data_IF_908862236535
#
_entry.id   IF_908862236535
#
_cell.length_a   1.000
_cell.length_b   1.000
_cell.length_c   1.000
_cell.angle_alpha   90.00
_cell.angle_beta   90.00
_cell.angle_gamma   90.00
#
_symmetry.space_group_name_H-M   'P 1'
#
loop_
_entity.id
_entity.type
_entity.pdbx_description
1 polymer ?
#
# COMPACT_ATOMS: atom_id res chain seq x y z
N UNK A 1 -5.84 20.42 -15.53
CA UNK A 1 -4.78 19.45 -16.33
C UNK A 1 -4.88 17.80 -15.94
N UNK A 2 -5.35 17.30 -16.83
CA UNK A 2 -5.80 15.86 -16.24
C UNK A 2 -4.23 15.21 -16.09
N UNK A 3 -4.39 14.27 -14.91
CA UNK A 3 -3.05 13.85 -14.50
C UNK A 3 -2.59 12.35 -15.66
N UNK A 4 -1.40 12.78 -15.44
CA UNK A 4 -1.00 11.45 -16.63
C UNK A 4 -0.84 10.13 -15.95
N UNK A 5 -0.89 9.75 -16.84
CA UNK A 5 -1.26 7.91 -16.49
C UNK A 5 -0.25 7.44 -15.84
N UNK A 6 1.40 8.18 -15.63
CA UNK A 6 2.23 8.17 -14.50
C UNK A 6 1.48 8.26 -13.23
N UNK A 7 1.25 9.20 -12.98
CA UNK A 7 1.06 10.14 -11.78
C UNK A 7 -0.21 9.44 -11.23
N UNK A 8 -1.62 8.84 -12.20
CA UNK A 8 -2.36 8.01 -11.54
C UNK A 8 -1.77 7.01 -10.75
N UNK A 9 -0.61 6.36 -11.58
CA UNK A 9 0.15 5.05 -11.06
C UNK A 9 0.73 4.95 -9.89
N UNK A 10 1.60 6.23 -9.51
CA UNK A 10 2.00 6.50 -8.26
C UNK A 10 1.51 6.95 -7.75
N UNK A 11 -0.20 7.46 -7.68
CA UNK A 11 -1.24 7.69 -6.72
C UNK A 11 -1.79 6.15 -6.28
N UNK A 12 -1.96 5.54 -7.26
CA UNK A 12 -2.46 4.41 -6.72
C UNK A 12 -1.85 3.28 -5.87
N UNK A 13 -0.23 3.09 -6.46
CA UNK A 13 1.20 2.96 -5.41
C UNK A 13 0.94 3.64 -3.94
N UNK A 14 1.00 4.85 -4.00
CA UNK A 14 0.72 5.37 -2.58
C UNK A 14 -0.52 4.64 -2.15
N UNK A 15 -1.69 5.05 -2.18
CA UNK A 15 -3.00 4.91 -1.64
C UNK A 15 -2.71 3.22 -1.35
N UNK A 16 -2.13 2.33 -1.98
CA UNK A 16 -2.62 0.87 -2.12
C UNK A 16 -1.45 -0.28 -1.48
N UNK A 17 -0.34 0.45 -1.75
CA UNK A 17 0.82 -0.43 -1.50
C UNK A 17 1.71 0.20 -0.50
N UNK A 18 1.63 1.34 -0.01
CA UNK A 18 2.79 2.01 0.65
C UNK A 18 3.51 1.36 2.19
N UNK A 19 4.45 1.49 2.10
CA UNK A 19 5.10 0.78 3.38
C UNK A 19 4.98 1.28 4.53
N UNK A 20 4.82 0.21 5.83
CA UNK A 20 4.60 1.33 6.63
C UNK A 20 5.52 1.60 7.84
N UNK A 21 5.17 3.11 7.47
CA UNK A 21 6.12 4.12 7.56
C UNK A 21 6.24 4.27 9.26
N UNK A 22 5.57 3.72 10.57
CA UNK A 22 5.87 3.61 11.36
C UNK A 22 5.49 4.81 12.16
N UNK A 23 5.26 5.96 11.75
CA UNK A 23 4.64 7.07 12.25
C UNK A 23 3.51 6.88 13.06
N UNK A 24 3.03 6.62 13.87
CA UNK A 24 1.82 7.04 15.06
C UNK A 24 1.41 8.27 15.49
N UNK A 25 0.17 8.33 15.27
CA UNK A 25 -0.98 9.51 15.48
C UNK A 25 -0.28 10.45 16.30
N UNK A 26 0.48 10.13 17.72
CA UNK A 26 0.60 11.24 18.49
C UNK A 26 2.46 11.50 18.04
N UNK A 27 3.53 10.68 17.69
CA UNK A 27 4.51 10.97 17.42
C UNK A 27 4.73 12.21 15.89
N UNK A 28 3.61 11.57 15.10
CA UNK A 28 3.28 12.45 14.13
C UNK A 28 3.22 13.68 14.48
N UNK A 29 2.13 14.12 15.38
CA UNK A 29 1.41 14.97 15.80
C UNK A 29 2.25 16.18 16.58
N UNK A 30 3.36 15.33 17.19
CA UNK A 30 4.94 15.84 17.75
C UNK A 30 5.78 16.55 17.10
N UNK A 31 5.76 15.67 15.84
CA UNK A 31 6.67 15.71 14.46
C UNK A 31 5.86 17.38 13.57
N UNK A 32 4.26 17.62 13.57
CA UNK A 32 4.10 17.88 13.00
C UNK A 32 4.28 19.54 13.52
N UNK A 33 3.58 19.39 14.97
CA UNK A 33 3.67 20.62 15.58
C UNK A 33 5.20 21.76 15.99
N UNK A 34 6.47 20.60 15.79
CA UNK A 34 7.67 20.92 15.87
C UNK A 34 7.78 21.61 14.58
N UNK A 35 7.36 20.77 13.02
CA UNK A 35 7.66 21.64 11.80
C UNK A 35 7.45 22.64 11.37
N UNK A 36 6.12 22.44 11.44
CA UNK A 36 5.37 24.05 11.11
C UNK A 36 5.44 25.00 11.49
N UNK A 37 6.00 25.18 13.25
CA UNK A 37 5.90 25.63 14.18
C UNK A 37 4.63 26.56 14.54
N UNK A 38 3.90 25.96 15.29
CA UNK A 38 2.42 26.26 15.43
C UNK A 38 2.42 27.75 16.28
N UNK A 39 2.34 28.59 16.36
CA UNK A 39 2.20 29.73 17.81
C UNK A 39 1.12 29.19 18.62
N UNK A 40 0.98 29.41 19.59
CA UNK A 40 0.25 29.20 21.08
C UNK A 40 -1.56 28.73 20.73
N UNK A 41 -1.53 29.87 19.98
CA UNK A 41 -3.36 29.43 19.45
C UNK A 41 -3.42 28.57 18.61
N UNK A 42 -2.87 27.89 17.26
CA UNK A 42 -2.55 26.74 16.72
C UNK A 42 -2.30 25.85 17.41
N UNK A 43 -1.55 25.74 18.24
CA UNK A 43 -0.57 24.85 19.41
C UNK A 43 -1.93 24.19 19.73
N UNK A 44 -2.65 24.88 20.77
CA UNK A 44 -3.86 24.62 21.43
C UNK A 44 -4.90 24.13 20.85
N UNK A 45 -5.59 24.93 19.88
CA UNK A 45 -6.25 24.29 18.70
C UNK A 45 -6.13 22.69 18.00
N UNK A 46 -4.64 22.70 18.04
CA UNK A 46 -3.81 21.55 17.25
C UNK A 46 -4.21 19.88 18.24
N UNK A 47 -3.95 20.69 19.57
CA UNK A 47 -3.72 19.29 20.30
C UNK A 47 -5.12 18.95 20.50
N UNK A 48 -6.21 19.72 20.60
CA UNK A 48 -7.37 18.88 20.74
C UNK A 48 -7.92 17.65 20.00
N UNK A 49 -7.22 17.67 18.99
CA UNK A 49 -6.94 15.97 18.79
C UNK A 49 -7.38 14.84 19.82
N UNK A 50 -6.48 15.02 20.50
CA UNK A 50 -6.22 13.71 21.50
C UNK A 50 -7.64 13.59 22.33
N UNK A 51 -8.59 14.39 22.48
CA UNK A 51 -9.88 14.80 22.95
C UNK A 51 -10.93 15.14 22.19
N UNK A 52 -11.07 15.46 20.91
CA UNK A 52 -11.53 16.14 19.87
C UNK A 52 -12.90 15.96 19.34
N UNK A 53 -14.18 16.63 19.45
CA UNK A 53 -15.76 16.13 18.73
C UNK A 53 -15.47 15.21 17.26
N UNK A 54 -14.44 16.28 16.98
CA UNK A 54 -14.43 15.78 15.53
C UNK A 54 -13.71 14.50 14.86
N UNK A 55 -12.82 13.83 16.11
CA UNK A 55 -12.13 13.34 15.70
C UNK A 55 -10.84 13.05 14.89
N UNK A 56 -9.92 12.52 15.00
CA UNK A 56 -8.39 12.02 13.74
C UNK A 56 -7.35 13.72 14.28
N UNK A 57 -6.33 13.00 14.10
CA UNK A 57 -4.88 13.94 14.03
C UNK A 57 -5.12 15.38 12.51
N UNK A 58 -5.85 14.42 11.12
CA UNK A 58 -5.87 14.95 9.94
C UNK A 58 -7.01 16.36 9.99
N UNK A 59 -8.00 16.26 10.79
CA UNK A 59 -9.10 17.35 10.87
C UNK A 59 -8.79 18.26 11.36
N UNK A 60 -7.65 17.92 12.69
CA UNK A 60 -6.96 18.93 13.76
C UNK A 60 -5.80 20.00 12.58
N UNK A 61 -5.45 19.42 11.47
CA UNK A 61 -4.29 19.31 11.20
C UNK A 61 -4.53 20.59 10.36
N UNK A 62 -5.86 20.56 9.69
CA UNK A 62 -6.52 21.02 8.67
C UNK A 62 -6.64 21.97 9.37
N UNK A 63 -7.39 22.45 10.49
CA UNK A 63 -8.34 23.67 11.22
C UNK A 63 -6.83 24.55 11.56
N UNK A 64 -5.36 23.99 12.09
CA UNK A 64 -4.85 24.68 12.85
C UNK A 64 -3.89 25.10 11.20
N UNK A 65 -4.21 24.54 10.34
CA UNK A 65 -2.82 25.52 8.73
C UNK A 65 -4.39 26.24 8.58
N UNK A 66 -5.21 26.48 8.55
CA UNK A 66 -6.39 27.04 7.82
C UNK A 66 -6.28 28.53 7.57
N UNK A 67 -5.57 29.19 8.79
CA UNK A 67 -5.21 30.59 8.53
C UNK A 67 -3.86 31.23 7.61
N UNK A 68 -3.07 30.11 7.11
CA UNK A 68 -2.59 30.02 6.66
C UNK A 68 -2.58 29.87 5.08
N UNK A 69 -3.91 29.14 4.60
CA UNK A 69 -4.66 29.35 3.16
C UNK A 69 -4.68 30.42 2.58
N UNK A 70 -3.76 30.63 1.28
CA UNK A 70 -4.04 31.68 0.36
C UNK A 70 -2.80 32.65 0.68
N UNK A 71 -2.04 32.14 1.94
CA UNK A 71 -0.77 33.11 2.27
C UNK A 71 0.49 32.57 0.94
N UNK A 72 0.38 31.94 0.46
CA UNK A 72 1.28 31.95 -0.92
C UNK A 72 0.80 32.09 -2.14
N UNK A 73 0.85 33.49 -2.83
CA UNK A 73 0.70 33.43 -4.46
C UNK A 73 1.11 32.60 -5.18
N UNK A 74 2.21 31.82 -4.78
CA UNK A 74 2.55 31.01 -5.94
C UNK A 74 2.82 29.84 -5.42
N UNK A 75 2.04 28.43 -5.61
CA UNK A 75 2.82 27.04 -5.48
C UNK A 75 3.72 26.34 -6.35
N UNK A 76 4.80 25.82 -5.49
CA UNK A 76 5.19 24.85 -6.49
C UNK A 76 4.69 23.53 -6.52
N UNK A 77 4.85 23.02 -7.47
CA UNK A 77 3.96 21.83 -8.03
C UNK A 77 4.57 20.96 -7.03
N UNK A 78 3.97 20.20 -5.92
CA UNK A 78 5.15 19.00 -5.55
C UNK A 78 4.93 18.16 -6.40
N UNK A 79 5.72 17.31 -7.05
CA UNK A 79 5.73 16.25 -8.12
C UNK A 79 5.50 15.11 -6.89
N UNK A 80 4.05 14.49 -7.66
CA UNK A 80 3.71 12.45 -6.80
C UNK A 80 5.23 11.86 -6.62
N UNK A 81 6.43 11.99 -7.75
CA UNK A 81 7.88 11.12 -6.91
C UNK A 81 8.30 11.91 -6.16
N UNK A 82 8.06 13.15 -6.12
CA UNK A 82 8.93 13.64 -4.70
C UNK A 82 8.30 13.45 -3.38
N UNK A 83 6.73 12.97 -3.43
CA UNK A 83 6.12 12.07 -2.17
C UNK A 83 6.44 11.21 -1.89
N UNK A 84 6.35 10.28 -3.24
CA UNK A 84 6.69 8.42 -2.85
C UNK A 84 8.21 8.70 -2.21
N UNK A 85 9.12 9.77 -3.29
CA UNK A 85 10.70 8.95 -2.55
C UNK A 85 10.55 9.98 -0.80
N UNK A 86 10.14 10.48 -0.15
CA UNK A 86 9.91 11.11 1.14
C UNK A 86 8.94 9.95 1.40
N UNK A 87 7.98 9.55 1.35
CA UNK A 87 7.21 8.32 1.95
C UNK A 87 8.14 7.19 2.31
N UNK A 88 9.03 6.69 0.97
CA UNK A 88 10.04 5.75 1.11
C UNK A 88 11.35 5.62 1.73
N UNK A 89 11.66 7.16 2.06
CA UNK A 89 12.67 7.33 3.02
C UNK A 89 12.00 7.31 4.50
N UNK A 90 11.03 7.88 4.62
CA UNK A 90 10.16 7.65 6.11
C UNK A 90 10.14 6.35 6.48
N UNK A 91 9.56 5.45 5.71
CA UNK A 91 9.53 4.00 5.74
C UNK A 91 10.73 3.22 5.74
N UNK A 92 12.02 3.84 5.13
CA UNK A 92 13.09 3.09 4.99
C UNK A 92 13.69 3.56 6.97
N UNK A 93 13.31 4.45 7.26
CA UNK A 93 14.16 4.91 8.83
C UNK A 93 13.56 4.36 9.54
N UNK A 94 12.20 3.08 9.37
CA UNK A 94 11.41 3.12 10.32
C UNK A 94 12.36 1.59 11.03
N UNK A 95 11.97 1.07 12.35
CA UNK A 95 13.03 0.01 12.68
C UNK A 95 13.16 -0.92 12.38
N UNK A 96 11.94 -1.39 11.67
CA UNK A 96 11.84 -3.13 11.19
C UNK A 96 11.28 -2.42 9.65
N UNK A 97 12.44 -2.05 8.96
CA UNK A 97 11.82 -1.99 7.26
C UNK A 97 12.05 -3.47 6.90
N UNK A 98 10.98 -3.54 5.42
CA UNK A 98 11.26 -4.63 4.44
C UNK A 98 12.71 -4.26 3.58
N UNK A 99 13.85 -5.36 3.47
CA UNK A 99 14.55 -5.56 3.25
C UNK A 99 14.65 -4.88 1.74
N UNK A 100 13.73 -4.73 0.71
CA UNK A 100 13.99 -4.04 -0.15
C UNK A 100 13.22 -2.38 0.06
N UNK A 101 13.07 -2.02 0.71
CA UNK A 101 12.76 -0.30 1.19
C UNK A 101 14.14 -0.34 2.26
N UNK A 102 14.97 -0.78 2.67
CA UNK A 102 16.39 -0.88 3.65
C UNK A 102 17.00 -0.58 2.81
N UNK A 103 17.31 -1.20 1.63
CA UNK A 103 18.27 -1.24 0.62
C UNK A 103 18.21 0.09 -0.29
N UNK A 104 16.69 0.72 -0.41
CA UNK A 104 16.34 2.07 -0.90
C UNK A 104 16.63 3.19 0.14
N UNK A 105 17.07 3.21 1.03
CA UNK A 105 17.60 4.56 1.93
C UNK A 105 18.97 5.18 1.70
N UNK A 106 18.48 6.45 1.68
CA UNK A 106 19.21 7.30 1.22
C UNK A 106 19.51 8.14 2.69
N UNK A 107 20.99 7.99 3.08
CA UNK A 107 21.47 8.85 4.61
C UNK A 107 21.56 10.32 3.90
N UNK A 108 21.72 10.78 2.93
CA UNK A 108 21.74 12.17 2.76
C UNK A 108 20.44 13.44 2.73
N UNK A 109 19.47 12.48 2.62
CA UNK A 109 17.64 12.57 2.80
C UNK A 109 17.68 13.02 4.24
N UNK A 110 17.44 14.66 4.33
CA UNK A 110 16.75 15.10 5.83
C UNK A 110 15.38 14.79 5.84
N UNK A 111 14.59 13.70 5.91
CA UNK A 111 13.38 13.45 6.01
C UNK A 111 12.51 14.48 6.92
N UNK A 112 13.21 14.76 7.70
CA UNK A 112 12.24 16.07 8.69
C UNK A 112 12.63 17.63 7.85
N UNK A 113 13.23 17.94 7.31
CA UNK A 113 13.70 18.73 6.37
C UNK A 113 12.86 18.92 5.10
N UNK A 114 12.80 18.19 4.31
CA UNK A 114 11.83 17.80 3.04
C UNK A 114 10.37 17.54 3.78
N UNK A 115 10.39 16.75 4.63
CA UNK A 115 8.59 16.92 4.96
C UNK A 115 8.00 18.43 5.76
N UNK A 116 8.95 18.88 6.40
CA UNK A 116 8.89 20.54 6.56
C UNK A 116 8.36 21.26 5.36
N UNK A 117 9.76 21.29 4.03
CA UNK A 117 9.44 22.05 3.22
C UNK A 117 7.88 21.56 2.13
N UNK A 118 7.37 20.37 1.87
CA UNK A 118 6.64 19.81 1.91
C UNK A 118 5.12 20.33 2.51
N UNK A 119 4.79 20.39 3.91
CA UNK A 119 4.29 20.43 4.56
C UNK A 119 3.86 22.17 4.47
N UNK A 120 4.66 23.07 4.74
CA UNK A 120 4.42 24.27 4.74
C UNK A 120 4.05 25.02 3.99
N UNK A 121 3.68 24.17 2.72
CA UNK A 121 3.56 24.92 1.31
C UNK A 121 1.64 24.38 1.02
N UNK A 122 1.59 23.51 1.73
CA UNK A 122 0.31 22.77 1.37
C UNK A 122 -0.99 23.79 1.84
N UNK A 123 -1.98 23.98 1.53
CA UNK A 123 -3.28 24.37 1.92
C UNK A 123 -4.14 23.69 2.76
N UNK A 124 -4.17 23.90 3.83
CA UNK A 124 -4.85 23.38 5.02
C UNK A 124 -5.74 21.88 4.61
N UNK A 125 -6.72 21.85 3.58
CA UNK A 125 -7.01 20.59 3.10
C UNK A 125 -6.48 19.89 2.37
N UNK A 126 -5.24 19.92 1.88
CA UNK A 126 -3.96 19.47 1.53
C UNK A 126 -3.27 18.52 2.88
N UNK A 127 -3.14 19.22 3.51
CA UNK A 127 -1.88 18.86 4.59
C UNK A 127 -3.01 18.12 5.27
N UNK A 128 -4.27 17.80 5.04
CA UNK A 128 -5.63 16.89 6.13
C UNK A 128 -5.16 15.70 5.47
N UNK A 129 -5.14 15.74 3.72
CA UNK A 129 -5.09 14.33 2.95
C UNK A 129 -3.60 13.52 3.10
N UNK A 130 -2.76 14.58 3.39
CA UNK A 130 -1.23 14.21 3.56
C UNK A 130 -0.96 13.81 4.94
N UNK A 131 -1.77 14.10 6.16
CA UNK A 131 -1.31 13.09 7.44
C UNK A 131 -2.35 12.02 7.21
N UNK A 132 -3.67 11.77 6.83
CA UNK A 132 -4.08 10.66 6.38
C UNK A 132 -3.19 9.50 5.28
N UNK A 133 -2.55 9.95 4.57
CA UNK A 133 -1.48 9.50 3.56
C UNK A 133 -0.35 8.90 4.43
N UNK A 134 0.11 9.98 5.09
CA UNK A 134 1.34 8.96 6.39
C UNK A 134 0.72 7.79 7.43
N UNK A 135 -0.69 8.79 8.18
CA UNK A 135 -0.73 7.74 9.05
C UNK A 135 -1.53 6.06 8.31
N UNK A 136 -1.52 6.32 7.22
CA UNK A 136 -2.31 5.20 6.34
C UNK A 136 -4.23 5.09 7.32
N UNK A 137 -4.61 5.87 7.40
CA UNK A 137 -5.87 6.15 8.27
C UNK A 137 -6.84 7.21 7.44
N UNK A 138 -7.37 6.71 6.25
CA UNK A 138 -7.99 7.41 5.22
C UNK A 138 -10.44 7.60 5.58
N UNK A 139 -10.36 7.44 6.88
CA UNK A 139 -11.17 7.63 7.76
C UNK A 139 -12.42 7.74 7.18
N UNK A 140 -13.24 7.45 6.20
CA UNK A 140 -14.16 8.01 5.11
C UNK A 140 -14.92 7.52 4.35
N UNK A 141 -13.50 6.12 3.16
CA UNK A 141 -13.98 5.47 2.03
C UNK A 141 -12.68 4.23 2.38
N UNK A 142 -13.88 3.74 2.75
CA UNK A 142 -13.28 1.69 2.45
C UNK A 142 -13.17 1.36 1.19
N UNK A 143 -12.31 2.23 0.35
CA UNK A 143 -12.09 2.13 -1.14
C UNK A 143 -11.70 0.31 -0.96
N UNK A 144 -12.88 -0.19 -2.29
CA UNK A 144 -12.80 -1.78 -2.70
C UNK A 144 -11.28 -1.75 -3.46
N UNK A 145 -10.21 -2.36 -3.17
CA UNK A 145 -9.26 -2.31 -3.71
C UNK A 145 -8.99 -2.80 -4.84
N UNK A 146 -9.73 -4.41 -5.42
CA UNK A 146 -10.25 -4.80 -6.42
C UNK A 146 -11.05 -3.90 -7.34
N UNK A 147 -11.96 -3.17 -6.56
CA UNK A 147 -12.79 -2.78 -7.68
C UNK A 147 -12.01 -0.95 -8.19
N UNK A 148 -11.31 -0.37 -7.77
CA UNK A 148 -10.32 0.80 -7.96
C UNK A 148 -9.13 -0.40 -8.63
N UNK A 149 -8.94 -1.09 -8.72
CA UNK A 149 -7.93 -1.47 -9.68
C UNK A 149 -8.39 -1.71 -11.38
N UNK A 150 -9.97 -2.45 -11.23
CA UNK A 150 -9.86 -2.81 -12.20
C UNK A 150 -10.65 -1.65 -13.11
N UNK A 151 -11.30 -0.54 -12.40
CA UNK A 151 -11.53 0.36 -12.99
C UNK A 151 -10.16 1.24 -14.12
N UNK A 152 -9.21 0.82 -13.38
CA UNK A 152 -7.84 1.23 -14.34
C UNK A 152 -7.67 -0.24 -15.30
N UNK A 153 -7.96 -1.03 -15.35
CA UNK A 153 -7.36 -1.97 -15.86
C UNK A 153 -7.92 -3.12 -15.66
N UNK A 154 -8.74 -3.89 -16.31
CA UNK A 154 -9.57 -5.19 -15.95
C UNK A 154 -8.52 -6.29 -15.25
N UNK A 155 -7.82 -6.47 -15.99
CA UNK A 155 -6.44 -7.57 -15.77
C UNK A 155 -5.77 -7.08 -14.35
N UNK A 156 -5.71 -5.92 -13.88
CA UNK A 156 -4.38 -5.04 -13.27
C UNK A 156 -5.06 -5.82 -11.18
N UNK A 157 -6.15 -6.35 -11.31
CA UNK A 157 -6.35 -7.01 -9.85
C UNK A 157 -5.84 -7.96 -9.82
N UNK A 158 -6.09 -8.68 -10.96
CA UNK A 158 -5.19 -10.22 -11.05
C UNK A 158 -3.85 -9.91 -11.14
N UNK A 159 -2.96 -9.75 -11.92
CA UNK A 159 -2.05 -9.33 -12.19
C UNK A 159 -1.24 -9.16 -11.18
N UNK A 160 -1.44 -7.80 -9.89
CA UNK A 160 -1.28 -7.74 -8.92
C UNK A 160 -1.20 -9.13 -7.61
N UNK A 161 -2.32 -9.90 -7.86
CA UNK A 161 -2.13 -10.87 -7.02
C UNK A 161 -0.58 -11.88 -6.95
N UNK A 162 -0.62 -11.84 -8.48
CA UNK A 162 0.35 -13.03 -9.12
C UNK A 162 1.60 -12.48 -8.64
N UNK A 163 1.76 -11.29 -9.42
CA UNK A 163 2.87 -10.76 -9.14
C UNK A 163 3.54 -9.67 -7.87
N UNK A 164 2.69 -9.44 -7.64
CA UNK A 164 2.74 -8.12 -6.30
C UNK A 164 3.83 -7.43 -6.30
N UNK A 165 3.86 -6.38 -7.31
CA UNK A 165 4.52 -5.50 -7.59
C UNK A 165 3.60 -4.49 -8.94
N UNK A 166 3.58 -3.47 -8.61
CA UNK A 166 2.92 -2.30 -9.66
C UNK A 166 3.97 -2.06 -11.11
N UNK A 167 5.04 -2.09 -10.74
CA UNK A 167 6.12 -2.02 -11.82
C UNK A 167 6.53 -2.82 -12.44
N UNK A 168 6.27 -4.55 -12.32
CA UNK A 168 6.48 -5.80 -12.77
C UNK A 168 4.91 -5.39 -13.33
N UNK A 169 3.76 -5.25 -13.07
CA UNK A 169 2.18 -5.65 -13.47
C UNK A 169 2.35 -4.13 -14.75
N UNK A 170 2.70 -3.10 -14.35
CA UNK A 170 2.54 -2.47 -15.46
C UNK A 170 3.78 -2.34 -16.93
N UNK A 171 4.89 -3.23 -16.25
CA UNK A 171 5.49 -3.75 -17.69
C UNK A 171 4.98 -4.63 -18.07
N UNK A 172 4.19 -5.89 -17.56
CA UNK A 172 3.18 -6.57 -18.35
C UNK A 172 2.12 -6.13 -19.65
N UNK A 173 1.59 -5.14 -18.32
CA UNK A 173 0.33 -4.73 -19.33
C UNK A 173 0.86 -3.61 -21.00
N UNK A 174 2.10 -3.42 -20.38
CA UNK A 174 2.80 -2.45 -21.93
C UNK A 174 3.44 -3.31 -23.01
N UNK A 175 3.49 -4.55 -22.73
CA UNK A 175 4.30 -5.59 -23.31
C UNK A 175 3.60 -6.63 -23.35
N UNK A 176 3.65 -7.73 -23.13
CA UNK A 176 3.52 -9.26 -23.53
C UNK A 176 1.85 -9.35 -23.22
N UNK A 177 1.03 -8.01 -22.63
CA UNK A 177 -1.10 -8.26 -22.46
C UNK A 177 -1.06 -6.58 -23.55
N UNK A 178 0.03 -6.02 -23.83
CA UNK A 178 -0.92 -4.64 -24.78
C UNK A 178 -2.10 -4.77 -25.56
N UNK A 179 -1.97 -6.03 -26.12
CA UNK A 179 -2.48 -6.18 -26.60
C UNK A 179 -4.40 -6.18 -26.06
N UNK A 180 -4.73 -6.42 -24.96
CA UNK A 180 -5.98 -6.11 -24.21
C UNK A 180 -6.02 -4.76 -23.64
N UNK A 181 -7.48 -4.22 -24.38
CA UNK A 181 -8.09 -2.91 -23.62
C UNK A 181 -8.23 -2.59 -22.44
N UNK A 182 -7.93 -1.63 -21.97
CA UNK A 182 -8.25 -1.35 -20.38
C UNK A 182 -9.77 -1.22 -19.34
N UNK A 183 -10.91 -1.80 -20.90
CA UNK A 183 -12.05 -1.90 -20.33
C UNK A 183 -12.45 -2.88 -21.78
N UNK A 184 -12.63 -3.67 -21.79
CA UNK A 184 -13.00 -4.59 -23.05
C UNK A 184 -15.15 -4.75 -22.48
N UNK A 185 -15.83 -5.14 -23.21
CA UNK A 185 -16.99 -5.41 -23.39
C UNK A 185 -17.25 -6.49 -22.15
N UNK A 186 -18.27 -6.62 -21.52
CA UNK A 186 -18.44 -7.77 -20.72
C UNK A 186 -19.04 -9.26 -20.92
N UNK A 187 -18.62 -9.24 -22.69
CA UNK A 187 -18.60 -10.85 -22.76
C UNK A 187 -17.72 -11.05 -23.04
N UNK A 188 -16.33 -10.01 -23.47
CA UNK A 188 -15.05 -10.63 -23.58
C UNK A 188 -14.25 -10.66 -22.71
N UNK A 189 -14.77 -10.09 -21.11
CA UNK A 189 -13.57 -9.87 -20.32
C UNK A 189 -13.06 -11.37 -20.10
N UNK A 190 -13.91 -12.47 -19.51
CA UNK A 190 -13.99 -13.48 -18.93
C UNK A 190 -12.90 -14.16 -20.06
N UNK A 191 -13.26 -14.25 -21.50
CA UNK A 191 -12.60 -14.99 -22.43
C UNK A 191 -11.29 -14.64 -22.69
N UNK A 192 -11.20 -13.34 -22.33
CA UNK A 192 -9.72 -12.74 -22.14
C UNK A 192 -9.01 -12.67 -20.62
N UNK A 193 -9.94 -12.95 -19.68
CA UNK A 193 -8.90 -12.88 -18.50
C UNK A 193 -8.29 -14.69 -18.49
N UNK A 194 -8.73 -15.78 -18.93
CA UNK A 194 -8.47 -16.88 -19.56
C UNK A 194 -7.24 -17.03 -19.90
N UNK A 195 -7.08 -15.89 -21.49
CA UNK A 195 -6.05 -16.42 -22.12
C UNK A 195 -4.71 -15.49 -21.36
N UNK A 196 -4.83 -14.33 -20.96
CA UNK A 196 -4.21 -13.86 -20.19
C UNK A 196 -3.90 -14.03 -19.14
N UNK A 197 -4.24 -15.42 -18.45
CA UNK A 197 -3.65 -16.06 -17.42
C UNK A 197 -3.16 -17.08 -17.79
N UNK A 198 -2.86 -17.03 -19.37
CA UNK A 198 -2.12 -18.47 -19.26
C UNK A 198 -0.37 -18.47 -20.18
N UNK A 199 -0.54 -16.84 -20.04
CA UNK A 199 0.54 -15.75 -19.80
C UNK A 199 1.30 -15.46 -18.97
N UNK A 200 0.66 -16.03 -17.85
CA UNK A 200 1.34 -15.30 -16.56
C UNK A 200 1.90 -16.56 -15.83
N UNK A 201 3.50 -16.28 -15.54
CA UNK A 201 4.25 -17.16 -14.65
C UNK A 201 4.71 -16.85 -13.37
N UNK A 202 4.55 -16.81 -12.16
CA UNK A 202 4.82 -16.89 -10.95
C UNK A 202 6.24 -17.05 -11.23
N UNK A 203 6.81 -15.84 -10.49
CA UNK A 203 7.83 -15.38 -9.92
C UNK A 203 8.50 -16.22 -8.70
N UNK A 204 9.88 -16.57 -8.81
CA UNK A 204 10.39 -17.07 -7.48
C UNK A 204 11.29 -15.71 -6.62
N UNK A 205 10.66 -15.89 -5.63
CA UNK A 205 11.37 -15.04 -4.80
C UNK A 205 10.12 -13.91 -4.74
N UNK A 206 8.94 -14.11 -5.35
CA UNK A 206 7.71 -12.79 -5.60
C UNK A 206 6.57 -13.46 -5.11
N UNK A 207 6.11 -12.96 -4.21
CA UNK A 207 5.24 -12.98 -3.23
C UNK A 207 3.63 -13.36 -4.74
N UNK A 208 3.19 -14.52 -4.31
CA UNK A 208 1.65 -14.60 -4.52
C UNK A 208 0.92 -14.36 -3.50
N UNK A 209 -0.09 -14.06 -3.75
CA UNK A 209 -1.38 -13.63 -2.87
C UNK A 209 -2.29 -15.24 -2.66
N UNK A 210 -2.91 -14.71 -1.28
CA UNK A 210 -3.33 -15.98 -0.90
C UNK A 210 -4.94 -16.13 -1.57
N UNK A 211 -5.60 -16.97 -1.86
CA UNK A 211 -6.84 -17.19 -2.32
C UNK A 211 -7.86 -16.67 -1.09
N UNK A 212 -8.68 -16.10 -1.75
CA UNK A 212 -9.79 -15.82 -0.88
C UNK A 212 -10.65 -17.16 0.15
N UNK A 213 -10.89 -16.73 1.37
CA UNK A 213 -11.49 -17.61 2.10
C UNK A 213 -12.84 -17.03 3.01
N UNK A 214 -14.14 -18.25 2.28
CA UNK A 214 -15.28 -17.74 2.96
C UNK A 214 -15.16 -18.31 4.33
N UNK A 215 -16.03 -17.92 5.37
CA UNK A 215 -16.09 -18.19 6.80
C UNK A 215 -17.64 -18.82 6.40
N UNK A 216 -18.04 -19.97 6.52
CA UNK A 216 -19.34 -20.32 6.82
C UNK A 216 -19.70 -20.58 8.57
N UNK A 217 -21.27 -20.04 8.70
CA UNK A 217 -21.34 -20.02 9.90
C UNK A 217 -22.01 -21.16 10.28
N UNK A 218 -22.13 -22.58 9.89
CA UNK A 218 -22.19 -23.97 9.96
C UNK A 218 -21.78 -24.64 8.85
N UNK A 219 -21.78 -25.81 9.43
CA UNK A 219 -21.89 -27.05 8.50
C UNK A 219 -22.43 -26.63 7.43
N UNK A 220 -23.56 -26.75 7.52
CA UNK A 220 -24.94 -26.68 6.64
C UNK A 220 -24.76 -26.02 5.53
N UNK A 221 -24.53 -24.31 6.12
CA UNK A 221 -24.07 -23.43 5.65
C UNK A 221 -23.05 -23.72 4.14
N UNK A 222 -22.00 -24.18 5.13
CA UNK A 222 -20.51 -25.50 4.58
C UNK A 222 -20.82 -25.94 3.20
N UNK A 223 -21.96 -26.65 3.36
CA UNK A 223 -22.43 -27.58 2.06
C UNK A 223 -22.92 -27.01 0.96
N UNK A 224 -23.93 -25.94 1.92
CA UNK A 224 -24.56 -24.72 0.62
C UNK A 224 -23.80 -23.94 -0.19
N UNK A 225 -23.03 -23.76 0.41
CA UNK A 225 -21.87 -22.94 -0.07
C UNK A 225 -20.59 -23.58 -1.25
N UNK A 226 -20.29 -24.98 -0.85
CA UNK A 226 -19.83 -25.70 -1.42
C UNK A 226 -20.82 -26.33 -2.99
N UNK A 227 -22.21 -26.75 -2.74
CA UNK A 227 -22.90 -27.37 -3.56
C UNK A 227 -22.71 -28.40 -3.88
N UNK A 228 -23.04 -29.04 -5.23
CA UNK A 228 -22.71 -30.31 -5.59
C UNK A 228 -21.03 -30.54 -6.38
N UNK A 229 -20.13 -29.50 -5.83
CA UNK A 229 -19.08 -29.70 -6.29
C UNK A 229 -18.23 -31.07 -5.56
N UNK A 230 -17.32 -31.36 -6.29
CA UNK A 230 -16.13 -32.04 -5.36
C UNK A 230 -14.89 -31.14 -4.66
N UNK A 231 -14.70 -31.75 -3.35
CA UNK A 231 -14.29 -30.87 -2.45
C UNK A 231 -13.36 -31.52 -1.69
N UNK A 232 -12.34 -31.14 -1.36
CA UNK A 232 -11.46 -31.47 -0.05
C UNK A 232 -11.46 -31.14 0.97
N UNK A 233 -11.20 -31.88 2.14
CA UNK A 233 -10.97 -31.27 3.58
C UNK A 233 -9.61 -31.62 4.40
N UNK A 234 -9.60 -29.82 4.90
CA UNK A 234 -8.24 -29.91 5.50
C UNK A 234 -8.16 -29.34 6.76
N UNK A 235 -7.20 -30.08 7.92
CA UNK A 235 -7.65 -29.44 9.17
C UNK A 235 -6.72 -27.76 8.60
N UNK A 236 -7.77 -27.20 9.71
CA UNK A 236 -7.52 -25.61 9.89
C UNK A 236 -6.42 -25.37 11.10
N UNK A 237 -5.36 -25.86 10.87
CA UNK A 237 -4.50 -25.12 11.65
C UNK A 237 -4.67 -24.11 12.21
N UNK A 238 -4.05 -24.01 13.78
CA UNK A 238 -4.09 -22.24 14.37
C UNK A 238 -2.43 -22.18 14.79
N UNK A 239 -2.05 -20.98 13.70
CA UNK A 239 -0.70 -20.96 13.41
C UNK A 239 -0.91 -19.66 12.24
N UNK A 240 0.24 -19.27 11.52
CA UNK A 240 0.60 -18.56 10.99
C UNK A 240 0.76 -18.42 9.78
N UNK A 241 0.00 -17.78 8.96
CA UNK A 241 -0.19 -18.14 7.13
C UNK A 241 1.30 -17.91 6.57
N UNK A 242 2.54 -18.84 5.93
CA UNK A 242 3.20 -18.37 5.22
C UNK A 242 3.37 -18.58 3.64
N UNK A 243 3.84 -18.08 2.70
CA UNK A 243 4.38 -18.63 1.39
C UNK A 243 5.43 -18.42 1.52
N UNK A 244 6.18 -19.76 1.03
CA UNK A 244 7.37 -20.36 1.28
C UNK A 244 7.76 -20.35 -0.75
N UNK A 245 8.84 -19.69 -0.96
CA UNK A 245 9.75 -19.76 -2.52
C UNK A 245 10.99 -20.45 -2.20
N UNK A 246 11.43 -21.71 -2.89
CA UNK A 246 12.64 -22.01 -2.44
C UNK A 246 12.90 -21.87 -4.44
N UNK A 247 14.30 -21.68 -4.89
CA UNK A 247 14.76 -21.65 -6.23
C UNK A 247 15.88 -22.50 -6.07
N UNK A 248 15.22 -24.29 -6.82
CA UNK A 248 15.63 -25.36 -6.65
C UNK A 248 17.22 -25.35 -7.96
N UNK A 249 17.37 -24.18 -8.51
CA UNK A 249 18.82 -23.94 -9.30
C UNK A 249 19.83 -23.28 -8.64
N UNK A 250 19.12 -22.81 -7.35
CA UNK A 250 20.52 -22.02 -6.06
C UNK A 250 20.49 -22.94 -5.04
N UNK A 251 19.83 -24.40 -4.89
CA UNK A 251 19.45 -24.98 -3.62
C UNK A 251 21.18 -25.34 -3.30
N UNK A 252 21.18 -24.96 -1.73
CA UNK A 252 20.01 -25.20 -0.61
C UNK A 252 19.97 -23.94 -0.27
N UNK A 253 20.26 -22.96 -0.47
CA UNK A 253 20.49 -21.52 0.24
C UNK A 253 19.25 -20.15 -0.20
N UNK A 254 18.42 -21.03 -1.47
CA UNK A 254 17.75 -19.62 -1.52
C UNK A 254 16.21 -20.17 -1.15
N UNK A 255 15.79 -19.46 -0.20
CA UNK A 255 14.38 -20.00 0.32
C UNK A 255 14.16 -18.29 0.94
N UNK A 256 12.96 -18.02 0.19
CA UNK A 256 12.58 -16.46 0.94
C UNK A 256 10.77 -17.09 1.47
N UNK A 257 11.02 -16.27 2.69
CA UNK A 257 9.78 -16.79 3.24
C UNK A 257 8.40 -15.58 4.08
N UNK A 258 7.49 -15.46 2.83
CA UNK A 258 7.04 -14.11 3.33
C UNK A 258 5.93 -14.45 4.34
N UNK A 259 5.44 -13.44 4.94
CA UNK A 259 4.57 -13.37 5.69
C UNK A 259 3.24 -13.31 5.09
N UNK A 260 1.96 -13.84 6.28
CA UNK A 260 0.50 -13.39 6.18
C UNK A 260 0.71 -11.95 4.82
N UNK A 261 1.16 -11.39 5.48
CA UNK A 261 0.39 -9.99 4.51
C UNK A 261 1.78 -9.81 3.80
N UNK A 262 2.41 -10.05 3.33
CA UNK A 262 3.11 -9.57 2.26
C UNK A 262 4.62 -10.13 2.57
N UNK A 263 4.93 -9.33 3.92
CA UNK A 263 6.56 -8.87 3.97
C UNK A 263 7.26 -10.12 4.20
N UNK A 264 8.91 -9.56 3.82
CA UNK A 264 9.86 -10.96 3.47
C UNK A 264 10.01 -11.47 4.98
N UNK A 265 9.67 -12.18 5.98
CA UNK A 265 9.89 -13.19 7.05
C UNK A 265 10.98 -13.74 7.16
N UNK A 266 11.84 -13.79 6.53
CA UNK A 266 12.65 -15.25 5.72
C UNK A 266 14.07 -15.55 7.36
N UNK A 267 14.08 -13.93 7.61
CA UNK A 267 15.19 -13.83 8.77
C UNK A 267 14.62 -14.06 9.94
N UNK A 268 13.31 -14.05 10.65
CA UNK A 268 12.62 -14.18 11.42
C UNK A 268 12.42 -15.53 11.39
N UNK A 269 12.40 -16.46 10.65
CA UNK A 269 11.86 -17.80 10.34
C UNK A 269 12.56 -18.21 10.20
N UNK A 270 13.76 -18.55 9.98
CA UNK A 270 15.33 -19.34 9.82
C UNK A 270 15.11 -20.24 10.38
N UNK A 271 14.97 -20.51 11.94
CA UNK A 271 14.68 -21.80 12.37
C UNK A 271 13.97 -22.67 11.69
N UNK A 272 13.11 -22.53 10.33
CA UNK A 272 12.18 -23.35 9.56
C UNK A 272 12.71 -23.76 8.49
N UNK A 273 14.10 -23.42 8.26
CA UNK A 273 14.99 -23.82 6.62
C UNK A 273 15.35 -25.34 6.76
N UNK A 274 15.74 -25.90 8.02
CA UNK A 274 16.04 -26.87 8.70
C UNK A 274 14.77 -28.04 8.16
N UNK A 275 13.51 -27.41 7.81
CA UNK A 275 12.61 -28.65 7.49
C UNK A 275 11.97 -28.21 6.44
N UNK A 276 12.42 -27.85 5.35
CA UNK A 276 12.26 -26.94 4.43
C UNK A 276 12.72 -28.06 3.23
#
# INVERSE_FOLDING_TARGET
>A
MAPTRMEVQSCLRCFLTAEKIGLQAPLLARKLAKLLNFNHGQKALFDGWKTGKHGDLDVYAERAMKPWDGTFSSKHPTSITRVDRLLTQLAAKYRFPDAAIRSQRDWDVKTDEELKDVLVRLESWEAKWRVRLVLRDYCTIVLDEYYVLDLYHFLLPDLLKVQNDFDAVFSMLRGDLSCYPAAPGKEEEIPMRIEAAQKLRPVVSVKVSRPMFNKAWSFKHCSQMVGNHAWAAENKYDGEYCGIHVDLSTAPNDIKIFSKNGKDATSDRQALHGTI
#
